data_IF_429307440103
#
_entry.id   IF_429307440103
#
_cell.length_a   1.000
_cell.length_b   1.000
_cell.length_c   1.000
_cell.angle_alpha   90.00
_cell.angle_beta   90.00
_cell.angle_gamma   90.00
#
_symmetry.space_group_name_H-M   'P 1'
#
loop_
_entity.id
_entity.type
_entity.pdbx_description
1 polymer ?
#
# COMPACT_ATOMS: atom_id res chain seq x y z
N UNK A 1 -4.46 -1.27 10.37
CA UNK A 1 -4.31 -0.16 9.59
C UNK A 1 -3.36 0.67 9.53
N UNK A 2 -1.81 0.51 9.30
CA UNK A 2 -1.10 1.10 9.03
C UNK A 2 -0.98 2.52 7.79
N UNK A 3 -0.61 3.31 8.03
CA UNK A 3 -0.61 4.73 7.00
C UNK A 3 0.80 5.25 6.67
N UNK A 4 1.52 4.87 5.61
CA UNK A 4 2.79 4.91 5.37
C UNK A 4 2.83 6.14 4.26
N UNK A 5 3.46 7.32 4.66
CA UNK A 5 3.29 8.91 3.99
C UNK A 5 4.87 8.63 2.96
N UNK A 6 5.83 8.62 3.79
CA UNK A 6 7.05 8.68 3.17
C UNK A 6 7.79 7.12 3.25
N UNK A 7 8.77 7.44 2.47
CA UNK A 7 10.13 6.44 2.34
C UNK A 7 10.25 6.14 3.83
N UNK A 8 10.70 6.97 4.63
CA UNK A 8 11.57 6.57 5.67
C UNK A 8 10.67 6.27 7.08
N UNK A 9 9.24 6.30 6.84
CA UNK A 9 8.12 5.42 7.29
C UNK A 9 8.30 4.07 7.54
N UNK A 10 8.49 3.22 5.88
CA UNK A 10 9.11 2.03 5.58
C UNK A 10 10.32 2.05 6.23
N UNK A 11 11.40 2.73 6.60
CA UNK A 11 12.67 2.26 7.30
C UNK A 11 12.11 1.65 9.14
N UNK A 12 11.33 2.36 9.34
CA UNK A 12 10.94 2.00 10.62
C UNK A 12 9.44 1.06 11.03
N UNK A 13 9.27 0.30 10.12
CA UNK A 13 8.78 -0.85 9.86
C UNK A 13 9.96 -2.39 9.73
N UNK A 14 8.86 -3.37 10.94
CA UNK A 14 9.54 -4.45 11.29
C UNK A 14 8.55 -5.66 10.48
N UNK A 15 9.02 -5.15 8.97
CA UNK A 15 8.53 -6.41 7.98
C UNK A 15 9.38 -7.36 7.17
N UNK A 16 9.04 -8.17 6.07
CA UNK A 16 10.08 -9.10 5.49
C UNK A 16 10.68 -8.03 4.60
N UNK A 17 11.91 -8.58 4.48
CA UNK A 17 13.36 -8.27 3.51
C UNK A 17 12.26 -7.75 2.11
N UNK A 18 12.20 -8.47 1.60
CA UNK A 18 11.94 -7.88 -0.30
C UNK A 18 10.57 -7.41 -0.51
N UNK A 19 9.36 -7.76 0.84
CA UNK A 19 8.34 -6.67 0.96
C UNK A 19 8.83 -5.21 1.41
N UNK A 20 9.78 -4.69 2.27
CA UNK A 20 10.79 -3.40 2.52
C UNK A 20 11.05 -3.31 1.37
N UNK A 21 11.59 -3.72 0.48
CA UNK A 21 12.73 -3.32 -0.73
C UNK A 21 11.42 -2.74 -1.87
N UNK A 22 10.17 -3.70 -2.19
CA UNK A 22 9.65 -3.06 -2.70
C UNK A 22 8.00 -2.10 -2.60
N UNK A 23 8.38 -1.88 -1.13
CA UNK A 23 7.73 -1.07 -0.49
C UNK A 23 7.96 0.36 -0.71
N UNK A 24 9.65 0.49 -0.30
CA UNK A 24 10.47 1.32 -0.82
C UNK A 24 10.64 2.12 -1.89
N UNK A 25 10.33 0.94 -2.82
CA UNK A 25 10.59 1.18 -4.26
C UNK A 25 9.36 2.28 -4.49
N UNK A 26 8.41 1.82 -4.55
CA UNK A 26 6.91 2.74 -4.69
C UNK A 26 6.94 4.04 -3.90
N UNK A 27 7.32 3.73 -2.79
CA UNK A 27 7.17 5.47 -1.67
C UNK A 27 8.41 6.19 -2.40
N UNK A 28 9.58 5.67 -2.50
CA UNK A 28 10.13 7.10 -3.61
C UNK A 28 9.94 7.16 -4.60
N UNK A 29 9.52 6.87 -5.69
CA UNK A 29 8.81 7.10 -6.49
C UNK A 29 7.76 8.12 -5.99
N UNK A 30 7.01 8.20 -5.41
CA UNK A 30 5.94 9.15 -4.81
C UNK A 30 6.55 10.04 -4.28
N UNK A 31 7.74 9.83 -3.16
CA UNK A 31 8.40 11.35 -2.65
C UNK A 31 9.37 11.89 -3.85
N UNK A 32 9.87 11.18 -5.30
CA UNK A 32 10.55 11.79 -5.74
C UNK A 32 9.51 12.45 -6.88
N UNK A 33 8.19 11.80 -7.36
CA UNK A 33 7.69 12.75 -8.15
C UNK A 33 6.56 14.08 -7.85
N UNK A 34 6.03 13.33 -6.45
CA UNK A 34 4.92 14.35 -5.89
C UNK A 34 5.48 15.20 -4.51
N UNK A 35 6.77 14.48 -4.27
CA UNK A 35 7.32 15.63 -3.01
C UNK A 35 7.20 15.01 -1.44
N UNK A 36 8.19 14.85 -0.61
CA UNK A 36 7.89 14.44 1.06
C UNK A 36 6.79 15.45 1.46
N UNK A 37 6.47 16.28 1.09
CA UNK A 37 5.65 17.65 2.19
C UNK A 37 4.42 17.26 0.62
N UNK A 38 4.08 16.37 0.16
CA UNK A 38 2.66 16.65 -0.35
C UNK A 38 1.43 16.40 0.49
N UNK A 39 0.36 16.67 0.23
CA UNK A 39 -0.72 16.93 0.78
C UNK A 39 -1.50 15.43 0.55
N UNK A 40 -1.42 14.66 0.88
CA UNK A 40 -1.38 12.92 0.31
C UNK A 40 -3.35 13.33 1.78
N UNK A 41 -3.30 14.02 2.03
CA UNK A 41 -4.99 13.87 2.57
C UNK A 41 -5.89 14.22 1.35
N UNK A 42 -5.37 15.24 0.91
CA UNK A 42 -6.31 16.04 0.05
C UNK A 42 -6.31 15.19 -1.88
N UNK A 43 -5.07 15.08 -1.83
CA UNK A 43 -4.46 14.26 -3.30
C UNK A 43 -4.19 13.05 -3.30
N UNK A 44 -3.74 12.35 -1.79
CA UNK A 44 -3.63 10.93 -1.78
C UNK A 44 -2.17 10.70 -2.16
N UNK A 45 -1.58 9.34 -2.56
CA UNK A 45 -0.49 9.31 -3.09
C UNK A 45 0.48 8.65 -1.58
N UNK A 46 -0.28 7.72 -0.89
CA UNK A 46 0.61 6.91 0.16
C UNK A 46 0.29 5.64 0.19
N UNK A 47 0.79 5.10 1.04
CA UNK A 47 0.62 3.57 0.96
C UNK A 47 -0.61 3.00 2.27
N UNK A 48 -1.37 1.91 2.31
CA UNK A 48 -1.94 1.65 3.56
C UNK A 48 -1.06 -0.28 3.59
N UNK A 49 -1.25 -0.08 4.95
CA UNK A 49 -0.89 -1.74 5.39
C UNK A 49 -1.91 -2.42 5.83
N UNK A 50 -2.51 -3.94 5.56
CA UNK A 50 -3.41 -4.18 5.67
C UNK A 50 -2.69 -5.12 6.96
N UNK A 51 -2.60 -5.02 7.76
CA UNK A 51 -2.40 -6.14 9.20
C UNK A 51 -3.01 -7.10 9.82
N UNK A 52 -4.64 -6.95 9.34
CA UNK A 52 -5.43 -7.09 10.00
C UNK A 52 -6.22 -7.60 8.92
N UNK A 53 -7.68 -8.90 9.47
CA UNK A 53 -9.16 -8.41 8.96
C UNK A 53 -9.87 -7.03 9.08
N UNK A 54 -9.62 -6.63 10.15
CA UNK A 54 -10.47 -5.82 10.62
C UNK A 54 -10.24 -4.16 9.72
N UNK A 55 -9.03 -4.20 9.18
CA UNK A 55 -8.23 -3.05 8.10
C UNK A 55 -9.07 -3.06 6.40
N UNK A 56 -9.72 -4.02 6.59
CA UNK A 56 -10.75 -3.77 4.93
C UNK A 56 -11.92 -3.27 5.80
N UNK A 57 -12.22 -3.05 6.60
CA UNK A 57 -13.63 -2.33 7.12
C UNK A 57 -12.92 -0.75 6.99
N UNK A 58 -11.83 -0.21 6.96
CA UNK A 58 -11.42 0.86 7.11
C UNK A 58 -11.18 1.50 6.06
N UNK A 59 -10.86 0.39 4.98
CA UNK A 59 -10.66 0.52 3.84
C UNK A 59 -11.96 0.77 2.88
N UNK A 60 -12.86 0.15 3.07
CA UNK A 60 -14.36 0.36 2.89
C UNK A 60 -14.75 1.73 2.73
N UNK A 61 -14.42 2.45 4.57
CA UNK A 61 -14.61 3.94 4.80
C UNK A 61 -14.00 4.39 3.82
N UNK A 62 -12.73 4.23 3.07
CA UNK A 62 -12.13 5.34 2.98
C UNK A 62 -12.74 5.03 1.14
N UNK A 63 -13.72 4.14 1.26
CA UNK A 63 -14.44 4.60 -0.49
C UNK A 63 -13.68 3.11 -1.39
N UNK A 64 -12.91 2.10 -0.67
CA UNK A 64 -11.72 1.30 -1.55
C UNK A 64 -12.79 -0.28 -0.84
N UNK A 65 -12.86 -1.05 -1.80
CA UNK A 65 -13.65 -2.49 -1.91
C UNK A 65 -12.41 -3.20 -2.81
N UNK A 66 -11.56 -3.98 -1.75
CA UNK A 66 -10.87 -4.64 -2.48
C UNK A 66 -11.23 -6.02 -3.21
N UNK A 67 -12.22 -6.50 -3.06
CA UNK A 67 -13.03 -7.21 -3.74
C UNK A 67 -13.71 -7.08 -5.15
N UNK A 68 -13.93 -5.38 -4.82
CA UNK A 68 -14.60 -5.27 -6.58
C UNK A 68 -14.56 -4.21 -7.07
N UNK A 69 -13.22 -3.55 -6.55
CA UNK A 69 -12.02 -2.65 -6.92
C UNK A 69 -11.32 -3.22 -7.71
N UNK A 70 -10.89 -2.70 -9.32
CA UNK A 70 -9.67 -3.20 -10.23
C UNK A 70 -8.18 -2.29 -9.70
N UNK A 71 -7.52 -2.78 -9.14
CA UNK A 71 -6.24 -2.33 -9.18
C UNK A 71 -5.64 -2.31 -10.20
N UNK A 72 -5.55 -1.36 -10.77
CA UNK A 72 -4.03 -0.87 -11.36
C UNK A 72 -3.26 -1.53 -12.11
N UNK A 73 -2.58 -1.82 -10.85
CA UNK A 73 -1.09 -2.62 -10.55
C UNK A 73 -1.58 -3.68 -9.95
N UNK A 74 -0.98 -4.92 -9.92
CA UNK A 74 -0.92 -5.80 -8.85
C UNK A 74 0.45 -6.40 -9.01
N UNK A 75 1.22 -6.46 -7.79
CA UNK A 75 2.85 -6.75 -7.59
C UNK A 75 2.87 -7.59 -6.58
N UNK A 76 2.70 -9.04 -6.79
CA UNK A 76 2.90 -10.63 -6.00
C UNK A 76 4.24 -10.86 -5.33
N UNK A 77 4.94 -10.44 -4.21
CA UNK A 77 5.85 -10.74 -3.62
C UNK A 77 6.02 -12.15 -2.41
N UNK A 78 6.78 -12.75 -2.81
CA UNK A 78 7.19 -13.86 -2.39
C UNK A 78 8.25 -14.12 -1.29
N UNK A 79 8.23 -14.04 -0.47
CA UNK A 79 9.71 -14.48 0.42
C UNK A 79 10.32 -15.72 0.58
N UNK A 80 11.59 -15.76 0.81
CA UNK A 80 12.51 -16.95 0.59
C UNK A 80 11.86 -18.17 1.55
N UNK A 81 10.89 -18.23 2.60
CA UNK A 81 10.07 -18.53 3.76
C UNK A 81 8.91 -18.94 3.41
N UNK A 82 8.93 -18.92 1.96
CA UNK A 82 6.66 -18.96 1.25
C UNK A 82 6.24 -17.99 1.69
N UNK A 83 6.01 -16.73 2.17
CA UNK A 83 4.95 -15.84 2.75
C UNK A 83 4.74 -14.91 1.70
N UNK A 84 3.43 -14.69 1.76
CA UNK A 84 3.38 -14.21 -0.03
C UNK A 84 2.23 -12.49 0.36
N UNK A 85 2.99 -11.69 -0.31
CA UNK A 85 2.64 -10.21 0.36
C UNK A 85 1.69 -9.72 -1.14
N UNK A 86 0.94 -8.81 -0.75
CA UNK A 86 0.30 -8.29 -2.80
C UNK A 86 0.45 -6.91 -2.52
N UNK A 87 1.15 -5.92 -2.93
CA UNK A 87 1.14 -4.92 -3.69
C UNK A 87 0.25 -4.55 -4.46
N UNK A 88 -1.16 -3.84 -3.91
CA UNK A 88 -1.54 -3.21 -5.02
C UNK A 88 -1.85 -1.89 -5.46
N UNK A 89 -1.86 -1.16 -6.36
CA UNK A 89 -2.15 0.52 -6.51
C UNK A 89 -3.73 0.59 -6.96
N UNK A 90 -4.58 1.14 -6.19
CA UNK A 90 -5.74 1.64 -6.66
C UNK A 90 -5.88 3.09 -7.25
N UNK A 91 -6.30 3.13 -7.93
CA UNK A 91 -6.26 5.02 -8.67
C UNK A 91 -8.05 5.46 -8.50
N UNK A 92 -7.89 6.11 -7.22
CA UNK A 92 -9.47 6.27 -6.90
C UNK A 92 -9.74 7.44 -6.84
N UNK A 93 -10.59 8.10 -7.64
CA UNK A 93 -11.15 9.59 -8.64
C UNK A 93 -10.07 9.41 -9.59
N UNK A 94 -9.80 10.86 -10.56
CA UNK A 94 -9.22 11.04 -11.15
C UNK A 94 -7.92 11.07 -11.18
N UNK A 95 -7.15 11.40 -9.76
CA UNK A 95 -5.75 11.75 -9.67
C UNK A 95 -5.51 11.18 -8.26
N UNK A 96 -5.78 10.33 -7.71
CA UNK A 96 -5.44 9.96 -6.15
C UNK A 96 -5.48 8.22 -6.13
N UNK A 97 -4.11 7.98 -5.40
CA UNK A 97 -3.58 6.34 -5.84
C UNK A 97 -2.96 6.26 -4.36
N UNK A 98 -3.83 4.84 -3.92
CA UNK A 98 -3.53 4.28 -2.56
C UNK A 98 -2.68 3.05 -2.89
N UNK A 99 -1.67 2.63 -2.14
CA UNK A 99 -1.16 1.39 -2.62
C UNK A 99 -1.51 0.49 -1.00
N UNK A 100 -1.96 -0.60 -1.48
CA UNK A 100 -2.26 -1.32 -0.59
C UNK A 100 -1.29 -2.53 -0.31
N UNK A 101 -0.69 -2.73 0.98
CA UNK A 101 -0.19 -3.91 1.04
C UNK A 101 -1.31 -5.02 1.70
N UNK A 102 -1.16 -6.29 1.11
CA UNK A 102 -2.33 -7.27 1.65
C UNK A 102 -1.56 -8.36 1.55
N UNK A 103 -1.47 -9.00 2.81
CA UNK A 103 -0.78 -10.68 3.35
C UNK A 103 -1.94 -11.32 2.10
N UNK A 104 -1.15 -12.89 1.88
CA UNK A 104 -2.10 -13.16 0.85
C UNK A 104 -3.32 -14.14 1.76
N UNK A 105 -2.70 -14.52 3.13
CA UNK A 105 -3.65 -15.24 3.76
C UNK A 105 -5.49 -14.14 4.07
N UNK A 106 -5.12 -13.16 3.77
CA UNK A 106 -6.40 -12.23 3.98
C UNK A 106 -6.33 -11.66 2.18
N UNK A 107 -5.87 -12.04 1.40
CA UNK A 107 -6.74 -12.00 0.00
C UNK A 107 -7.24 -12.87 -0.86
N UNK A 108 -8.84 -12.75 -0.04
CA UNK A 108 -10.19 -13.78 0.17
C UNK A 108 -10.55 -13.65 -1.79
#
# INVERSE_FOLDING_TARGET
MKKIVNVSQVDEMIIQPLLNENLKHYMNILDSEWGIDREYEIYGGYAVVVESPLDFDELEKMYLDVTTDIAEIVHRIVEENGEENLLCLYIMNADFGILCVIPKENSS
#
